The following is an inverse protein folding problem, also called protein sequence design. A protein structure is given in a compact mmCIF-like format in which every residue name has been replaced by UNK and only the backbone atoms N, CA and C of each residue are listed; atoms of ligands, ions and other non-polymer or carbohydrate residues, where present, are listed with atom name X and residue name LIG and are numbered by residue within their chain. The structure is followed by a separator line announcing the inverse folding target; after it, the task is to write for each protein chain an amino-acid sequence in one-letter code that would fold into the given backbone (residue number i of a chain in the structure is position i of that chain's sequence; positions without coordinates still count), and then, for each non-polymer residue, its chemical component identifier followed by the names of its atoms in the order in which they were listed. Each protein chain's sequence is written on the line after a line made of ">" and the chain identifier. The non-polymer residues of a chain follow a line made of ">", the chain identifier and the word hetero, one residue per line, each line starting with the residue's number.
data_IF_850808313497
#
_entry.id   IF_850808313497
#
_cell.length_a   1.000
_cell.length_b   1.000
_cell.length_c   1.000
_cell.angle_alpha   90.00
_cell.angle_beta   90.00
_cell.angle_gamma   90.00
#
_symmetry.space_group_name_H-M   'P 1'
#
loop_
_entity.id
_entity.type
_entity.pdbx_description
1 polymer ?
#
# COMPACT_ATOMS: atom_id res chain seq x y z
N UNK A 1 -12.32 -11.02 14.23
CA UNK A 1 -11.06 -10.21 13.57
C UNK A 1 -10.92 -11.33 12.01
N UNK A 2 -10.74 -10.37 10.90
CA UNK A 2 -9.57 -11.02 9.92
C UNK A 2 -8.69 -11.75 9.82
N UNK A 3 -8.83 -13.26 9.37
CA UNK A 3 -7.24 -13.37 9.89
C UNK A 3 -6.30 -13.38 8.41
N UNK A 4 -5.10 -12.81 8.45
CA UNK A 4 -4.38 -12.51 7.77
C UNK A 4 -4.32 -13.76 7.23
N UNK A 5 -3.51 -14.08 5.25
CA UNK A 5 -3.49 -15.18 4.96
C UNK A 5 -1.93 -14.85 4.68
N UNK A 6 -1.72 -16.01 5.21
CA UNK A 6 0.27 -16.57 5.77
C UNK A 6 1.00 -15.85 4.70
N UNK A 7 0.67 -16.10 3.25
CA UNK A 7 1.65 -15.36 2.07
C UNK A 7 1.42 -13.66 2.03
N UNK A 8 0.30 -13.79 2.73
CA UNK A 8 0.97 -12.07 2.50
C UNK A 8 1.40 -11.09 3.92
N UNK A 9 1.52 -12.05 5.02
CA UNK A 9 2.60 -11.72 5.82
C UNK A 9 3.55 -12.11 5.51
N UNK A 10 3.72 -13.48 4.88
CA UNK A 10 5.03 -13.29 4.21
C UNK A 10 6.01 -12.33 3.69
N UNK A 11 4.92 -12.06 2.35
CA UNK A 11 5.30 -10.80 1.51
C UNK A 11 5.34 -9.71 2.03
N UNK A 12 4.86 -8.99 3.38
CA UNK A 12 4.85 -7.90 3.67
C UNK A 12 6.73 -8.31 4.97
N UNK A 13 6.58 -9.16 5.62
CA UNK A 13 8.08 -9.48 6.14
C UNK A 13 9.41 -9.37 4.97
N UNK A 14 9.31 -10.25 3.84
CA UNK A 14 10.40 -10.03 3.54
C UNK A 14 10.77 -8.80 2.79
N UNK A 15 9.63 -8.18 2.38
CA UNK A 15 9.56 -6.38 2.08
C UNK A 15 10.44 -5.47 3.28
N UNK A 16 9.81 -5.89 4.19
CA UNK A 16 10.95 -5.48 5.27
C UNK A 16 12.07 -5.57 5.30
N UNK A 17 12.96 -6.65 5.35
CA UNK A 17 13.86 -6.84 5.18
C UNK A 17 14.34 -6.35 4.15
N UNK A 18 14.38 -6.26 3.32
CA UNK A 18 14.83 -5.87 2.15
C UNK A 18 14.82 -3.90 1.93
N UNK A 19 13.90 -3.80 2.25
CA UNK A 19 13.36 -2.11 2.27
C UNK A 19 13.25 -1.35 3.24
N UNK A 20 13.56 -2.33 4.72
CA UNK A 20 13.05 -1.86 5.77
C UNK A 20 12.12 -0.81 5.55
N UNK A 21 11.00 -0.71 5.38
CA UNK A 21 9.12 -0.73 5.85
C UNK A 21 8.94 -1.32 6.75
N UNK A 22 8.09 -1.01 7.68
CA UNK A 22 7.91 -1.74 8.57
C UNK A 22 6.41 -2.96 8.00
N UNK A 23 6.23 -4.01 7.98
CA UNK A 23 5.54 -4.61 8.11
C UNK A 23 4.22 -5.04 8.16
N UNK A 24 4.06 -4.24 9.53
CA UNK A 24 2.85 -3.17 9.66
C UNK A 24 2.15 -2.26 8.57
N UNK A 25 2.88 -1.38 8.29
CA UNK A 25 2.52 -0.40 7.68
C UNK A 25 2.31 -0.71 6.07
N UNK A 26 2.88 -1.87 5.69
CA UNK A 26 2.57 -2.60 4.38
C UNK A 26 1.07 -3.57 4.55
N UNK A 27 1.22 -4.36 5.62
CA UNK A 27 0.17 -4.54 5.84
C UNK A 27 -0.83 -3.84 6.10
N UNK A 28 -0.77 -2.66 6.87
CA UNK A 28 -2.29 -1.73 6.64
C UNK A 28 -2.60 -1.36 5.60
N UNK A 29 -1.52 -0.64 4.37
CA UNK A 29 -1.75 -0.61 3.37
C UNK A 29 -2.13 -1.39 2.67
N UNK A 30 -1.78 -2.54 2.22
CA UNK A 30 -2.88 -3.77 1.67
C UNK A 30 -4.42 -3.87 1.88
N UNK A 31 -4.25 -3.61 3.60
CA UNK A 31 -6.03 -3.70 3.82
C UNK A 31 -6.53 -2.63 3.70
N UNK A 32 -5.95 -1.36 3.56
CA UNK A 32 -6.64 -0.24 3.36
C UNK A 32 -6.90 0.25 1.79
N UNK A 33 -5.84 -0.19 1.17
CA UNK A 33 -5.98 -0.05 -0.46
C UNK A 33 -6.93 -1.03 -0.95
N UNK A 34 -6.66 -2.30 -0.86
CA UNK A 34 -7.38 -3.23 -1.36
C UNK A 34 -8.03 -3.76 -0.70
N UNK A 35 -9.23 -3.12 0.56
CA UNK A 35 -9.87 -3.64 1.38
C UNK A 35 -9.79 -5.46 1.81
N UNK A 36 -8.45 -5.44 2.05
CA UNK A 36 -8.25 -6.54 2.93
C UNK A 36 -7.96 -7.60 1.31
N UNK A 37 -7.61 -6.91 0.36
CA UNK A 37 -7.29 -8.04 -0.58
C UNK A 37 -8.39 -8.53 -1.74
N UNK A 38 -9.78 -8.34 -1.28
CA UNK A 38 -10.81 -8.21 -2.05
C UNK A 38 -11.04 -7.68 -2.76
N UNK A 39 -10.56 -6.41 -3.39
CA UNK A 39 -10.53 -5.26 -4.07
C UNK A 39 -9.55 -4.37 -5.01
N UNK A 40 -8.85 -5.59 -5.71
CA UNK A 40 -7.67 -5.23 -6.22
C UNK A 40 -7.80 -5.06 -8.42
N UNK A 41 -7.27 -4.56 -8.80
CA UNK A 41 -7.78 -4.78 -10.24
C UNK A 41 -7.21 -6.27 -10.76
N UNK A 42 -8.27 -6.87 -11.68
CA UNK A 42 -8.72 -8.41 -12.04
C UNK A 42 -7.37 -8.28 -12.81
N UNK A 43 -6.63 -9.71 -12.33
CA UNK A 43 -5.52 -10.08 -13.10
C UNK A 43 -4.24 -9.45 -12.58
N UNK A 44 -4.47 -8.22 -11.55
CA UNK A 44 -3.08 -7.23 -11.32
C UNK A 44 -2.04 -7.90 -10.27
N UNK A 45 -2.39 -8.46 -9.37
CA UNK A 45 -2.01 -9.31 -8.16
C UNK A 45 -1.53 -7.63 -7.67
N UNK A 46 -2.46 -6.45 -7.83
CA UNK A 46 -1.64 -4.90 -7.16
C UNK A 46 -2.62 -4.91 -5.62
N UNK A 47 -2.78 -5.09 -4.76
CA UNK A 47 -2.98 -4.51 -3.87
C UNK A 47 -3.03 -3.01 -3.63
N UNK A 48 -2.06 -2.03 -3.88
CA UNK A 48 -1.37 -1.32 -3.34
C UNK A 48 -1.73 -0.17 -4.79
N UNK A 49 -2.88 -0.25 -5.47
CA UNK A 49 -3.66 0.64 -6.35
C UNK A 49 -1.68 1.47 -7.14
N UNK A 50 -0.66 0.84 -7.64
CA UNK A 50 0.25 1.08 -8.13
C UNK A 50 -0.10 1.71 -9.38
N UNK A 51 0.22 2.50 -9.89
CA UNK A 51 0.23 2.41 -11.33
C UNK A 51 1.64 2.48 -12.39
N UNK A 52 0.48 2.05 -13.48
CA UNK A 52 2.10 1.64 -14.33
C UNK A 52 2.42 2.56 -14.88
N UNK A 53 3.92 2.53 -15.45
CA UNK A 53 4.76 3.39 -16.30
C UNK A 53 4.91 2.53 -17.15
N UNK A 54 5.21 3.77 -18.55
CA UNK A 54 5.49 3.39 -19.58
C UNK A 54 6.62 1.88 -20.05
N UNK A 55 6.13 0.87 -20.25
CA UNK A 55 7.21 -0.12 -20.44
C UNK A 55 6.43 -1.18 -19.38
N UNK A 56 6.11 -0.82 -18.23
CA UNK A 56 5.63 -1.81 -17.00
C UNK A 56 4.32 -2.80 -17.52
N UNK A 57 4.48 -3.61 -17.17
CA UNK A 57 3.27 -5.01 -17.52
C UNK A 57 2.00 -4.29 -16.75
N UNK A 58 0.77 -4.13 -17.84
CA UNK A 58 -0.54 -3.79 -16.85
C UNK A 58 -1.58 -4.06 -17.05
N UNK A 59 -2.70 -3.83 -16.11
CA UNK A 59 -4.50 -3.91 -16.22
C UNK A 59 -5.06 -2.72 -16.46
N UNK A 60 -6.12 -2.50 -17.53
CA UNK A 60 -6.78 -1.20 -17.21
C UNK A 60 -8.22 -1.66 -16.62
N UNK A 61 -8.14 -0.34 -16.23
CA UNK A 61 -9.37 -0.58 -15.45
C UNK A 61 -10.56 0.67 -15.54
N UNK A 62 -11.70 0.64 -15.96
CA UNK A 62 -12.77 2.19 -15.95
C UNK A 62 -12.71 2.68 -14.43
N UNK A 63 -12.36 3.80 -14.73
CA UNK A 63 -12.40 4.82 -13.13
C UNK A 63 -13.88 5.67 -13.31
N UNK A 64 -14.03 6.10 -12.20
CA UNK A 64 -15.40 6.66 -12.25
C UNK A 64 -14.44 8.12 -11.24
N UNK A 65 -15.20 9.17 -12.19
CA UNK A 65 -13.72 10.13 -11.51
C UNK A 65 -15.12 11.41 -11.52
N UNK A 66 -14.77 12.64 -10.53
CA UNK A 66 -15.95 13.62 -10.48
C UNK A 66 -15.39 15.00 -11.25
N UNK A 67 -16.03 16.14 -11.97
CA UNK A 67 -15.31 17.51 -11.98
C UNK A 67 -15.39 17.53 -11.07
N UNK A 68 -15.22 19.66 -11.51
CA UNK A 68 -15.51 20.84 -10.22
C UNK A 68 -16.82 20.69 -9.56
N UNK A 69 -17.57 20.32 -11.15
CA UNK A 69 -19.28 21.03 -11.31
C UNK A 69 -19.83 19.54 -10.64
N UNK A 70 -19.05 18.73 -9.76
CA UNK A 70 -19.97 17.34 -10.00
C UNK A 70 -20.63 16.39 -10.71
N UNK A 71 -19.89 16.58 -12.13
CA UNK A 71 -20.40 16.16 -13.32
C UNK A 71 -19.49 14.35 -13.42
N UNK A 72 -20.00 13.14 -13.29
CA UNK A 72 -19.24 11.72 -13.43
C UNK A 72 -18.62 11.86 -15.16
N UNK A 73 -17.33 11.57 -14.68
CA UNK A 73 -16.96 10.93 -16.60
C UNK A 73 -15.84 9.89 -15.67
N UNK A 74 -15.90 8.79 -16.73
CA UNK A 74 -14.87 7.55 -16.64
C UNK A 74 -13.58 7.45 -16.98
N UNK A 75 -12.24 7.43 -16.79
CA UNK A 75 -11.34 6.98 -17.37
C UNK A 75 -10.83 5.85 -17.07
N UNK A 76 -10.16 5.31 -18.25
CA UNK A 76 -8.91 4.06 -18.14
C UNK A 76 -7.88 4.33 -17.46
N UNK A 77 -7.59 3.79 -16.50
CA UNK A 77 -6.16 3.59 -15.48
C UNK A 77 -5.67 2.17 -15.98
N UNK A 78 -4.31 3.03 -16.11
CA UNK A 78 -3.30 1.68 -16.06
C UNK A 78 -2.60 1.39 -15.03
N UNK A 79 -3.09 0.25 -14.65
CA UNK A 79 -2.17 -0.55 -12.89
C UNK A 79 -0.88 -1.17 -13.11
N UNK A 80 0.09 -0.96 -12.72
CA UNK A 80 0.91 -1.99 -13.15
C UNK A 80 0.35 -3.41 -12.49
N UNK A 81 0.89 -4.74 -13.29
CA UNK A 81 0.62 -6.08 -13.30
C UNK A 81 1.52 -6.73 -12.42
N UNK A 82 1.37 -7.59 -11.45
CA UNK A 82 2.59 -7.93 -10.70
C UNK A 82 2.67 -9.52 -11.52
N UNK A 83 3.48 -10.61 -10.99
CA UNK A 83 3.95 -11.48 -11.50
C UNK A 83 3.00 -12.64 -10.04
N UNK A 84 3.08 -12.06 -9.15
CA UNK A 84 2.69 -12.42 -7.53
C UNK A 84 3.31 -11.41 -6.78
N UNK A 85 2.11 -11.70 -5.24
CA UNK A 85 1.49 -10.74 -4.61
C UNK A 85 3.55 -10.36 -4.17
N UNK A 86 4.17 -11.05 -3.69
CA UNK A 86 5.31 -11.19 -3.19
C UNK A 86 5.95 -10.00 -3.92
N UNK A 87 6.12 -9.64 -5.36
CA UNK A 87 6.70 -8.85 -6.10
C UNK A 87 5.82 -7.77 -5.83
N UNK A 88 4.60 -7.29 -5.46
CA UNK A 88 3.83 -6.14 -5.25
C UNK A 88 4.42 -5.40 -4.13
N UNK A 89 4.33 -6.29 -2.85
CA UNK A 89 5.04 -5.73 -2.02
C UNK A 89 6.47 -5.30 -2.05
N UNK A 90 7.07 -6.12 -2.83
CA UNK A 90 9.01 -5.72 -2.99
C UNK A 90 8.62 -4.75 -3.62
N UNK A 91 7.73 -4.01 -4.50
CA UNK A 91 7.51 -2.92 -4.90
C UNK A 91 7.19 -2.06 -4.42
N UNK A 92 6.16 -1.88 -3.40
CA UNK A 92 5.60 -1.25 -2.30
C UNK A 92 6.25 -0.96 -1.44
N UNK A 93 7.69 -1.63 -1.36
CA UNK A 93 8.95 -1.57 -0.30
C UNK A 93 9.51 -0.57 -1.02
N UNK A 94 10.14 -0.79 -2.25
CA UNK A 94 10.61 0.35 -3.31
C UNK A 94 10.07 1.49 -3.45
N UNK A 95 8.83 1.99 -3.73
CA UNK A 95 8.19 2.88 -3.57
C UNK A 95 8.43 3.53 -2.65
N UNK A 96 8.72 3.34 -1.51
CA UNK A 96 8.23 3.90 0.09
C UNK A 96 9.76 4.36 0.08
N UNK A 97 10.60 3.86 -0.36
CA UNK A 97 12.14 4.72 -0.58
C UNK A 97 12.09 5.55 -1.12
N UNK A 98 11.37 6.38 -2.03
CA UNK A 98 11.44 7.33 -3.04
C UNK A 98 11.94 8.51 -2.29
N UNK A 99 12.56 9.78 -2.46
CA UNK A 99 12.67 10.80 -1.95
C UNK A 99 11.21 11.36 -1.09
N UNK A 100 10.60 11.24 -1.82
CA UNK A 100 8.99 11.68 -1.73
C UNK A 100 8.49 11.47 -0.27
N UNK A 101 8.99 10.33 -0.27
CA UNK A 101 8.68 9.61 1.19
C UNK A 101 9.72 9.65 2.63
N UNK A 102 10.91 10.61 2.12
CA UNK A 102 12.26 10.79 3.24
C UNK A 102 11.50 11.00 4.57
N UNK A 103 10.30 12.13 4.79
CA UNK A 103 9.82 12.46 6.02
C UNK A 103 9.38 11.21 6.43
N UNK A 104 8.59 10.22 6.30
CA UNK A 104 8.01 8.95 6.50
C UNK A 104 9.35 8.11 7.17
N UNK A 105 10.26 7.98 6.73
CA UNK A 105 11.30 7.19 6.77
C UNK A 105 11.88 7.89 7.86
N UNK A 106 12.13 8.92 8.17
CA UNK A 106 12.64 9.89 9.33
C UNK A 106 11.47 9.03 10.90
N UNK A 107 10.80 8.96 10.57
CA UNK A 107 10.01 8.96 11.69
C UNK A 107 10.60 7.02 11.90
N UNK A 108 11.14 6.49 11.49
CA UNK A 108 11.49 5.34 11.46
C UNK A 108 12.39 4.76 13.13
N UNK A 109 12.05 4.10 13.52
CA UNK A 109 11.19 2.76 13.74
C UNK A 109 9.91 2.90 14.20
N UNK A 110 9.23 3.93 14.37
CA UNK A 110 7.86 4.40 14.95
C UNK A 110 7.11 4.29 13.75
N UNK A 111 6.16 3.01 13.59
CA UNK A 111 5.27 2.95 12.65
C UNK A 111 3.95 4.02 12.57
N UNK A 112 3.34 3.99 13.98
CA UNK A 112 2.18 5.59 13.99
C UNK A 112 3.10 6.50 13.38
N UNK A 113 4.11 7.22 13.62
CA UNK A 113 4.72 8.02 12.83
C UNK A 113 4.77 8.38 11.63
N UNK A 114 5.38 7.12 11.30
CA UNK A 114 5.38 6.57 9.85
C UNK A 114 4.06 6.97 8.71
N UNK A 115 2.85 6.01 9.36
CA UNK A 115 1.64 6.21 8.89
C UNK A 115 1.22 7.81 8.91
N UNK A 116 1.33 8.10 9.87
CA UNK A 116 0.77 10.00 9.78
C UNK A 116 1.52 11.04 8.84
N UNK A 117 3.05 10.34 8.17
CA UNK A 117 3.98 11.33 7.23
C UNK A 117 3.39 10.50 6.44
N UNK A 118 2.59 9.87 5.69
CA UNK A 118 1.93 9.36 4.65
C UNK A 118 0.61 10.25 4.12
N UNK A 119 0.27 10.78 5.29
CA UNK A 119 -1.30 11.59 4.75
C UNK A 119 -0.50 13.16 4.04
N UNK A 120 -1.38 13.08 2.77
CA UNK A 120 -1.15 14.18 1.82
C UNK A 120 -0.15 13.84 0.86
N UNK A 121 0.51 12.73 1.48
CA UNK A 121 1.44 12.37 0.29
C UNK A 121 1.78 10.93 -0.42
N UNK A 122 0.99 9.54 0.57
CA UNK A 122 0.64 8.82 -0.43
C UNK A 122 -0.90 9.00 -0.68
N UNK A 123 -1.75 9.39 -0.22
CA UNK A 123 -3.17 9.69 -0.47
C UNK A 123 -2.98 11.25 -0.06
N UNK A 124 -4.70 11.58 -0.90
CA UNK A 124 -4.96 12.94 -0.42
C UNK A 124 -5.78 13.30 0.60
N UNK A 125 -6.43 12.00 1.40
CA UNK A 125 -7.36 11.78 2.45
C UNK A 125 -6.52 12.17 4.06
N UNK A 126 -7.04 13.43 4.43
CA UNK A 126 -6.63 13.99 5.60
C UNK A 126 -6.55 13.20 6.80
N UNK A 127 -7.29 11.73 6.59
CA UNK A 127 -7.58 10.81 7.58
C UNK A 127 -6.76 9.62 7.34
N UNK A 128 -5.62 9.33 6.40
CA UNK A 128 -5.24 8.64 6.03
C UNK A 128 -4.31 7.80 6.86
N UNK A 129 -3.49 8.74 7.25
CA UNK A 129 -2.72 7.79 8.64
C UNK A 129 -2.89 7.51 10.00
N UNK A 130 -4.10 8.19 10.04
CA UNK A 130 -5.37 7.92 11.43
C UNK A 130 -5.63 6.63 10.65
N UNK A 131 -6.51 5.89 9.53
CA UNK A 131 -6.95 5.07 8.99
C UNK A 131 -6.03 3.86 9.07
N UNK A 132 -4.85 4.28 8.47
CA UNK A 132 -3.47 2.96 9.11
C UNK A 132 -3.28 2.64 10.24
N UNK A 133 -2.94 3.61 11.27
CA UNK A 133 -3.25 3.47 12.55
C UNK A 133 -4.02 2.30 13.06
N UNK A 134 -5.32 2.99 13.12
CA UNK A 134 -6.43 2.14 13.56
C UNK A 134 -6.37 0.30 13.03
N UNK A 135 -6.23 0.47 11.87
CA UNK A 135 -6.03 -1.11 11.36
C UNK A 135 -5.00 -1.54 11.92
N UNK A 136 -3.85 -1.34 11.95
CA UNK A 136 -2.47 -1.62 12.94
C UNK A 136 -2.98 -1.98 14.02
N UNK A 137 -3.48 -1.05 14.86
CA UNK A 137 -3.96 -1.54 16.16
C UNK A 137 -4.88 -2.54 16.22
N UNK A 138 -5.82 -2.39 15.53
CA UNK A 138 -7.02 -2.95 15.97
C UNK A 138 -6.76 -4.28 15.40
N UNK A 139 -5.94 -4.51 14.29
CA UNK A 139 -5.79 -5.67 14.27
C UNK A 139 -4.16 -6.52 14.29
N UNK A 140 -3.50 -5.52 15.29
CA UNK A 140 -2.21 -6.10 16.36
C UNK A 140 -1.21 -6.27 14.62
N UNK A 141 -1.22 -5.84 13.61
CA UNK A 141 0.53 -5.55 12.86
C UNK A 141 1.48 -5.54 12.88
N UNK A 142 1.59 -4.70 14.21
CA UNK A 142 2.81 -4.76 14.60
C UNK A 142 3.50 -6.04 15.22
N UNK A 143 2.78 -7.16 15.81
CA UNK A 143 3.29 -7.95 15.94
C UNK A 143 4.36 -8.96 15.13
N UNK A 144 4.08 -8.27 13.47
CA UNK A 144 5.14 -9.07 13.04
C UNK A 144 6.28 -7.74 12.03
N UNK A 145 6.56 -6.85 12.85
CA UNK A 145 7.45 -6.09 12.89
C UNK A 145 8.88 -6.24 13.63
N UNK A 146 9.92 -5.83 12.88
CA UNK A 146 11.32 -6.33 13.17
C UNK A 146 11.83 -7.54 12.15
N UNK A 147 11.35 -8.16 11.34
CA UNK A 147 11.57 -9.04 9.86
C UNK A 147 13.48 -9.22 10.16
N UNK A 148 14.29 -10.11 10.47
CA UNK A 148 15.45 -10.21 10.27
C UNK A 148 16.36 -9.26 9.43
N UNK A 149 17.44 -9.03 8.96
CA UNK A 149 17.55 -8.31 8.06
C UNK A 149 18.42 -9.45 6.92
#
# INVERSE_FOLDING_TARGET
>A
MATLPPEIIAAAREAERKWRIPASISLAQWAVESGWGRHMPPGSNNPFGIKARPGDPFVTVRTREQDRDGHDYFIETAFRKFGSIAEAFDAHGALLNKPVYARARAALPDPDRFADALTGVYATDRGYGKALRAVMHGSNFCQYDGAAA
#
